data_IF_499330244988
#
_entry.id   IF_499330244988
#
_cell.length_a   1.000
_cell.length_b   1.000
_cell.length_c   1.000
_cell.angle_alpha   90.00
_cell.angle_beta   90.00
_cell.angle_gamma   90.00
#
_symmetry.space_group_name_H-M   'P 1'
#
loop_
_entity.id
_entity.type
_entity.pdbx_description
1 polymer ?
#
# COMPACT_ATOMS: atom_id res chain seq x y z
N UNK A 1 7.44 -2.37 8.23
CA UNK A 1 6.63 -3.63 8.69
C UNK A 1 5.12 -2.92 9.35
N UNK A 2 5.80 -2.19 10.20
CA UNK A 2 4.86 -2.19 11.69
C UNK A 2 3.57 -1.48 11.38
N UNK A 3 3.55 -0.36 10.20
CA UNK A 3 2.06 0.65 9.87
C UNK A 3 1.10 -0.76 8.74
N UNK A 4 1.79 -1.26 7.77
CA UNK A 4 0.92 -1.85 6.71
C UNK A 4 0.47 -3.36 7.64
N UNK A 5 0.88 -3.95 8.63
CA UNK A 5 0.24 -5.43 8.84
C UNK A 5 -0.84 -5.24 9.48
N UNK A 6 -1.25 -4.51 10.57
CA UNK A 6 -2.40 -3.72 10.99
C UNK A 6 -3.32 -3.43 10.22
N UNK A 7 -2.89 -2.80 9.18
CA UNK A 7 -4.06 -2.06 7.48
C UNK A 7 -4.36 -3.31 7.07
N UNK A 8 -3.52 -4.18 6.79
CA UNK A 8 -4.17 -5.78 6.33
C UNK A 8 -4.81 -6.18 7.02
N UNK A 9 -4.91 -6.68 8.90
CA UNK A 9 -5.43 -6.49 9.36
C UNK A 9 -7.24 -6.69 9.47
N UNK A 10 -7.21 -4.97 9.51
CA UNK A 10 -8.16 -4.24 9.18
C UNK A 10 -8.61 -4.55 8.24
N UNK A 11 -8.08 -4.80 6.71
CA UNK A 11 -8.90 -4.91 5.68
C UNK A 11 -9.62 -6.58 5.36
N UNK A 12 -8.84 -7.31 6.00
CA UNK A 12 -9.23 -8.80 6.54
C UNK A 12 -10.76 -8.35 7.15
N UNK A 13 -10.75 -7.91 8.50
CA UNK A 13 -12.21 -7.95 8.75
C UNK A 13 -13.11 -6.97 8.82
N UNK A 14 -12.72 -6.08 7.56
CA UNK A 14 -14.01 -5.17 6.54
C UNK A 14 -14.34 -6.75 5.78
N UNK A 15 -13.45 -7.25 4.99
CA UNK A 15 -13.44 -8.22 4.02
C UNK A 15 -14.64 -9.05 4.30
N UNK A 16 -14.12 -9.86 5.62
CA UNK A 16 -15.02 -10.71 6.52
C UNK A 16 -16.59 -10.49 6.24
N UNK A 17 -16.83 -8.80 6.46
CA UNK A 17 -18.21 -8.62 6.54
C UNK A 17 -18.88 -8.30 4.98
N UNK A 18 -17.78 -8.26 4.06
CA UNK A 18 -18.41 -8.03 2.82
C UNK A 18 -18.23 -7.47 1.93
N UNK A 19 -17.10 -6.49 2.29
CA UNK A 19 -16.40 -5.48 1.81
C UNK A 19 -15.13 -5.92 0.81
N UNK A 20 -15.79 -5.12 -0.05
CA UNK A 20 -14.13 -4.88 -1.05
C UNK A 20 -13.31 -3.76 -1.02
N UNK A 21 -12.25 -4.26 -0.87
CA UNK A 21 -11.08 -3.98 -0.20
C UNK A 21 -9.65 -3.63 -1.57
N UNK A 22 -9.15 -2.45 -1.57
CA UNK A 22 -8.24 -2.17 -2.58
C UNK A 22 -6.80 -1.71 -1.76
N UNK A 23 -5.88 -2.27 -1.46
CA UNK A 23 -5.21 -2.50 -0.57
C UNK A 23 -3.52 -1.96 -1.37
N UNK A 24 -3.60 -0.41 -1.28
CA UNK A 24 -2.44 0.01 -2.20
C UNK A 24 -0.67 -0.55 -1.76
N UNK A 25 -0.13 -0.95 -1.99
CA UNK A 25 1.72 -1.23 -1.75
C UNK A 25 2.56 -1.39 -2.70
N UNK A 26 3.73 -1.00 -2.29
CA UNK A 26 4.65 -1.48 -3.17
C UNK A 26 5.09 -2.99 -3.60
N UNK A 27 5.27 -3.49 -5.10
CA UNK A 27 5.07 -4.22 -5.76
C UNK A 27 5.77 -5.28 -4.90
N UNK A 28 7.29 -5.21 -4.10
CA UNK A 28 7.97 -6.12 -3.19
C UNK A 28 7.48 -5.92 -2.43
N UNK A 29 7.02 -5.52 -1.16
CA UNK A 29 6.32 -5.50 -0.52
C UNK A 29 4.96 -6.62 -0.25
N UNK A 30 3.94 -6.90 -1.57
CA UNK A 30 3.29 -7.46 -1.81
C UNK A 30 3.35 -9.00 -1.43
N UNK A 31 4.47 -9.54 -1.33
CA UNK A 31 4.81 -10.80 -1.39
C UNK A 31 4.96 -11.12 0.02
N UNK A 32 5.69 -9.97 0.95
CA UNK A 32 5.72 -10.70 2.17
C UNK A 32 3.92 -10.35 2.96
N UNK A 33 2.91 -10.13 2.08
CA UNK A 33 1.82 -9.28 2.50
C UNK A 33 0.67 -10.64 2.19
N UNK A 34 0.75 -10.82 1.11
CA UNK A 34 -0.12 -11.96 0.03
C UNK A 34 -0.73 -13.28 1.15
N UNK A 35 0.65 -13.93 2.06
CA UNK A 35 0.36 -14.76 2.73
C UNK A 35 -1.49 -14.61 3.85
N UNK A 36 -1.03 -13.21 4.66
CA UNK A 36 -1.69 -12.50 5.51
C UNK A 36 -2.99 -12.55 4.62
N UNK A 37 -3.06 -12.12 3.97
CA UNK A 37 -4.44 -11.67 2.90
C UNK A 37 -5.75 -13.13 3.03
N UNK A 38 -6.92 -13.13 3.83
CA UNK A 38 -7.49 -14.20 4.13
C UNK A 38 -8.98 -14.24 3.13
N UNK A 39 -8.66 -13.13 1.90
CA UNK A 39 -9.89 -12.66 1.72
C UNK A 39 -9.53 -12.32 -0.24
N UNK A 40 -8.80 -13.20 -0.75
CA UNK A 40 -8.04 -13.20 -2.18
C UNK A 40 -9.26 -12.23 -3.30
N UNK A 41 -10.32 -13.17 -3.04
CA UNK A 41 -11.09 -12.64 -3.91
C UNK A 41 -11.98 -11.04 -3.36
N UNK A 42 -12.05 -10.46 -2.21
CA UNK A 42 -12.10 -9.25 -1.83
C UNK A 42 -11.40 -8.45 -1.43
N UNK A 43 -10.25 -8.91 -1.27
CA UNK A 43 -8.71 -7.87 -1.17
C UNK A 43 -7.76 -7.97 -2.11
N UNK A 44 -7.49 -6.61 -3.06
CA UNK A 44 -6.59 -6.56 -4.43
C UNK A 44 -5.93 -5.90 -3.73
N UNK A 45 -4.68 -6.20 -4.61
CA UNK A 45 -3.32 -5.46 -3.97
C UNK A 45 -3.49 -4.48 -5.26
N UNK A 46 -3.01 -3.50 -5.35
CA UNK A 46 -2.19 -2.26 -5.88
C UNK A 46 -0.98 -2.26 -5.81
N UNK A 47 -0.22 -1.77 -6.97
CA UNK A 47 1.29 -1.35 -7.09
C UNK A 47 1.40 -0.13 -8.04
N UNK A 48 1.32 1.12 -7.02
CA UNK A 48 1.48 2.68 -7.61
C UNK A 48 3.20 2.36 -8.35
N UNK A 49 3.16 3.39 -9.44
CA UNK A 49 4.17 3.06 -10.07
C UNK A 49 5.51 4.15 -9.37
N UNK A 50 6.77 3.83 -8.54
CA UNK A 50 7.68 4.43 -8.06
C UNK A 50 8.55 4.73 -9.28
N UNK A 51 9.15 6.29 -9.51
CA UNK A 51 10.41 5.71 -9.84
C UNK A 51 11.59 6.80 -9.42
N UNK A 52 12.95 6.31 -9.35
CA UNK A 52 14.04 7.10 -8.90
C UNK A 52 14.39 6.74 -7.26
N UNK A 53 14.03 5.52 -6.90
CA UNK A 53 14.59 4.96 -5.48
C UNK A 53 15.93 4.49 -5.78
N UNK A 54 17.01 4.51 -5.15
CA UNK A 54 18.71 3.64 -5.09
C UNK A 54 18.15 2.44 -4.75
N UNK A 55 19.00 1.12 -5.86
CA UNK A 55 18.94 -0.36 -5.11
C UNK A 55 17.34 -1.25 -5.06
N UNK A 56 16.10 -0.54 -5.60
CA UNK A 56 15.33 -1.09 -5.65
C UNK A 56 14.58 -0.90 -3.94
N UNK A 57 14.75 0.00 -2.99
CA UNK A 57 14.55 0.11 -2.00
C UNK A 57 12.69 0.59 -2.29
N UNK A 58 11.95 0.25 -1.34
CA UNK A 58 10.57 0.40 -1.60
C UNK A 58 9.69 1.32 -0.05
N UNK A 59 10.73 0.26 0.75
CA UNK A 59 9.81 0.79 1.89
C UNK A 59 11.08 1.94 3.31
N UNK A 60 10.59 2.23 4.30
CA UNK A 60 11.56 2.41 5.53
C UNK A 60 12.24 1.35 5.79
N UNK A 61 11.88 0.19 5.68
CA UNK A 61 12.57 -0.83 6.61
C UNK A 61 13.84 -0.98 5.30
N UNK A 62 14.10 -0.89 3.90
CA UNK A 62 15.23 -1.35 3.27
C UNK A 62 16.00 0.01 3.04
N UNK A 63 16.07 0.75 3.76
CA UNK A 63 17.35 2.10 3.84
C UNK A 63 17.50 2.81 5.00
N UNK A 64 18.47 2.91 5.56
CA UNK A 64 18.92 3.69 6.97
C UNK A 64 18.24 5.30 6.49
N UNK A 65 17.99 5.48 7.95
CA UNK A 65 17.09 6.58 8.78
C UNK A 65 16.94 8.03 7.42
N UNK A 66 18.36 8.62 7.34
CA UNK A 66 18.91 9.71 6.44
C UNK A 66 18.26 9.43 5.04
N UNK A 67 17.34 7.79 4.75
CA UNK A 67 17.13 7.93 3.61
C UNK A 67 15.72 8.19 3.28
N UNK A 68 14.93 8.21 4.64
CA UNK A 68 13.41 8.00 5.04
C UNK A 68 12.61 9.47 4.12
N UNK A 69 13.32 10.75 4.04
CA UNK A 69 12.52 11.71 3.11
C UNK A 69 13.04 11.19 1.88
N UNK A 70 13.59 10.24 1.17
CA UNK A 70 13.80 9.85 -0.45
C UNK A 70 12.47 9.47 -0.61
N UNK A 71 12.42 8.27 0.75
CA UNK A 71 10.92 7.07 0.37
C UNK A 71 9.85 7.84 0.16
N UNK A 72 9.57 8.83 1.47
CA UNK A 72 8.59 9.69 1.29
C UNK A 72 8.13 10.37 0.18
N UNK A 73 9.58 11.61 -0.57
CA UNK A 73 9.40 11.78 -1.76
C UNK A 73 8.51 11.13 -2.92
N UNK A 74 9.14 9.86 -2.41
CA UNK A 74 9.24 9.02 -3.93
C UNK A 74 7.62 8.49 -3.65
N UNK A 75 7.02 8.43 -2.88
CA UNK A 75 5.75 7.33 -2.38
C UNK A 75 4.81 9.21 -2.47
N UNK A 76 4.76 10.22 -2.65
CA UNK A 76 4.50 11.41 -2.71
C UNK A 76 4.08 11.67 -4.01
N UNK A 77 5.07 11.47 -4.73
CA UNK A 77 4.83 11.23 -6.15
C UNK A 77 4.29 10.51 -7.16
N UNK A 78 4.04 9.22 -6.55
CA UNK A 78 2.52 8.35 -6.62
C UNK A 78 1.20 8.97 -6.09
N UNK A 79 0.86 10.38 -5.83
CA UNK A 79 -0.36 10.77 -5.62
C UNK A 79 -1.10 10.41 -7.21
N UNK A 80 -0.42 10.91 -8.12
CA UNK A 80 -1.28 11.39 -9.08
C UNK A 80 -2.01 9.62 -9.74
N UNK A 81 -0.98 8.73 -9.76
CA UNK A 81 -1.69 7.72 -9.99
C UNK A 81 -2.88 6.77 -8.58
N UNK A 82 -2.31 7.57 -7.99
CA UNK A 82 -3.50 6.87 -6.64
C UNK A 82 -4.67 7.70 -6.57
N UNK A 83 -4.63 8.77 -7.40
CA UNK A 83 -5.78 9.94 -7.40
C UNK A 83 -6.59 8.91 -8.64
N UNK A 84 -6.12 8.67 -9.98
CA UNK A 84 -6.26 7.93 -11.16
C UNK A 84 -7.77 6.67 -10.80
N UNK A 85 -6.61 5.60 -9.66
CA UNK A 85 -7.20 4.89 -9.40
C UNK A 85 -8.55 4.48 -8.39
N UNK A 86 -8.69 5.57 -7.56
CA UNK A 86 -8.90 6.06 -6.56
C UNK A 86 -10.61 6.29 -7.39
N UNK A 87 -10.46 7.69 -8.34
CA UNK A 87 -11.28 7.52 -9.25
C UNK A 87 -12.16 6.98 -10.19
N UNK A 88 -11.42 5.74 -10.56
CA UNK A 88 -11.95 4.61 -11.56
C UNK A 88 -12.40 3.62 -10.53
N UNK A 89 -12.30 3.38 -9.58
CA UNK A 89 -12.99 2.39 -8.76
C UNK A 89 -13.64 3.05 -7.52
N UNK A 90 -13.89 4.23 -7.64
CA UNK A 90 -15.54 5.19 -7.03
C UNK A 90 -15.36 4.34 -5.76
N UNK A 91 -14.16 4.54 -4.19
CA UNK A 91 -14.10 3.71 -3.48
C UNK A 91 -14.92 5.41 -2.83
N UNK A 92 -15.61 4.44 -1.61
CA UNK A 92 -16.58 5.20 -0.84
C UNK A 92 -15.66 5.71 0.49
N UNK A 93 -14.75 5.01 1.08
CA UNK A 93 -14.04 5.43 2.11
C UNK A 93 -12.18 5.07 1.74
N UNK A 94 -11.78 6.02 2.33
CA UNK A 94 -9.92 5.79 1.87
C UNK A 94 -9.75 6.11 3.68
N UNK A 95 -8.52 4.80 3.88
CA UNK A 95 -7.69 4.86 5.19
C UNK A 95 -6.37 5.17 4.66
N UNK A 96 -5.55 5.94 5.41
CA UNK A 96 -4.75 6.50 5.10
C UNK A 96 -3.50 6.12 6.25
N UNK A 97 -2.37 6.51 5.77
CA UNK A 97 -1.42 6.43 7.22
C UNK A 97 -0.90 7.95 7.01
N UNK A 98 -0.04 8.46 8.67
CA UNK A 98 -0.13 9.62 8.61
C UNK A 98 1.07 10.35 8.48
N UNK A 99 2.32 9.24 8.14
CA UNK A 99 3.38 9.00 8.37
C UNK A 99 4.11 9.43 7.36
#
# INVERSE_FOLDING_TARGET
MGNLTPYLHLSNNLARRGHTISFFIPKRTQTKLQPLNLHPYLITFFAPHVHGLPHHAETTTDVPFSLFTLIATVIDQTKKDIELILKKLKSQLVFFDFQ
#
